data_IF_703016984820
#
_entry.id   IF_703016984820
#
_cell.length_a   1.000
_cell.length_b   1.000
_cell.length_c   1.000
_cell.angle_alpha   90.00
_cell.angle_beta   90.00
_cell.angle_gamma   90.00
#
_symmetry.space_group_name_H-M   'P 1'
#
loop_
_entity.id
_entity.type
_entity.pdbx_description
1 polymer ?
#
# COMPACT_ATOMS: atom_id res chain seq x y z
N UNK A 1 -1.78 18.94 -13.98
CA UNK A 1 -0.95 18.64 -14.21
C UNK A 1 0.32 18.59 -13.61
N UNK A 2 1.17 19.76 -13.46
CA UNK A 2 2.47 20.51 -12.64
C UNK A 2 1.91 20.58 -11.67
N UNK A 3 1.10 21.24 -10.96
CA UNK A 3 0.90 21.86 -9.95
C UNK A 3 0.15 20.68 -8.29
N UNK A 4 -0.45 19.62 -9.04
CA UNK A 4 -0.72 18.53 -8.67
C UNK A 4 0.62 17.29 -8.51
N UNK A 5 1.20 16.91 -9.15
CA UNK A 5 2.40 16.37 -9.08
C UNK A 5 3.40 17.27 -8.01
N UNK A 6 3.55 18.43 -8.45
CA UNK A 6 4.42 19.13 -7.60
C UNK A 6 4.59 19.40 -5.81
N UNK A 7 2.93 19.17 -5.65
CA UNK A 7 2.33 19.24 -4.54
C UNK A 7 2.64 18.22 -4.09
N UNK A 8 2.08 16.53 -4.53
CA UNK A 8 2.26 15.40 -3.56
C UNK A 8 3.88 14.73 -3.84
N UNK A 9 4.80 15.56 -4.66
CA UNK A 9 6.36 15.41 -4.20
C UNK A 9 6.75 16.35 -3.00
N UNK A 10 5.68 17.40 -3.22
CA UNK A 10 6.31 18.40 -1.60
C UNK A 10 5.83 17.33 -0.62
N UNK A 11 4.74 16.67 -0.31
CA UNK A 11 4.13 15.53 0.62
C UNK A 11 5.10 14.56 0.62
N UNK A 12 5.38 13.68 -0.12
CA UNK A 12 6.76 12.95 0.25
C UNK A 12 7.79 13.10 0.37
N UNK A 13 8.40 14.62 -0.19
CA UNK A 13 9.75 15.05 0.22
C UNK A 13 9.62 15.24 1.54
N UNK A 14 8.68 15.89 2.70
CA UNK A 14 8.46 16.22 3.80
C UNK A 14 8.05 14.90 4.49
N UNK A 15 7.22 14.27 3.81
CA UNK A 15 7.08 12.64 4.77
C UNK A 15 8.44 11.83 4.31
N UNK A 16 9.69 12.31 4.03
CA UNK A 16 10.98 11.05 3.35
C UNK A 16 11.28 10.43 4.49
N UNK A 17 11.17 9.40 4.55
CA UNK A 17 11.11 8.32 5.50
C UNK A 17 12.16 8.54 6.64
N UNK A 18 13.03 9.77 7.33
CA UNK A 18 13.52 9.87 8.26
C UNK A 18 12.54 9.57 9.48
N UNK A 19 13.83 8.82 10.67
CA UNK A 19 13.03 8.32 11.99
C UNK A 19 11.94 9.44 12.82
N UNK A 20 12.35 11.14 12.40
CA UNK A 20 11.84 12.10 13.11
C UNK A 20 10.36 12.47 12.24
N UNK A 21 10.31 12.15 10.80
CA UNK A 21 8.98 12.53 9.83
C UNK A 21 8.16 11.57 9.89
N UNK A 22 8.79 10.33 10.03
CA UNK A 22 7.37 9.29 10.43
C UNK A 22 6.83 9.37 11.94
N UNK A 23 7.34 10.02 12.67
CA UNK A 23 7.11 10.29 13.98
C UNK A 23 5.72 11.49 14.04
N UNK A 24 6.25 12.54 13.39
CA UNK A 24 5.27 13.71 13.34
C UNK A 24 4.29 14.06 12.25
N UNK A 25 4.90 13.35 10.96
CA UNK A 25 3.79 13.28 9.97
C UNK A 25 3.54 11.95 9.36
N UNK A 26 1.91 12.04 9.77
CA UNK A 26 1.20 10.24 9.44
C UNK A 26 1.27 9.78 8.04
N UNK A 27 2.09 8.82 7.83
CA UNK A 27 1.78 8.20 6.39
C UNK A 27 0.83 7.89 6.31
N UNK A 28 0.22 7.48 5.11
CA UNK A 28 -1.27 7.07 4.89
C UNK A 28 -1.40 5.77 4.42
N UNK A 29 -0.29 5.26 4.82
CA UNK A 29 -0.29 4.07 4.26
C UNK A 29 -0.66 3.06 5.37
N UNK A 30 -0.91 3.53 6.94
CA UNK A 30 -1.58 2.53 8.25
C UNK A 30 -2.89 2.67 8.03
N UNK A 31 -3.41 3.97 7.30
CA UNK A 31 -4.82 3.63 7.69
C UNK A 31 -5.65 3.28 6.08
N UNK A 32 -4.56 2.88 4.87
CA UNK A 32 -4.95 2.30 3.93
C UNK A 32 -4.70 0.82 3.89
N UNK A 33 -4.18 0.39 4.78
CA UNK A 33 -4.30 -1.35 4.60
C UNK A 33 -5.44 -2.18 5.31
N UNK A 34 -6.29 -0.99 5.82
CA UNK A 34 -7.73 -1.41 6.00
C UNK A 34 -8.75 -1.73 4.23
N UNK A 35 -8.14 -1.32 3.26
CA UNK A 35 -8.94 -1.58 1.82
C UNK A 35 -8.30 -2.96 2.11
N UNK A 36 -7.12 -3.55 1.66
CA UNK A 36 -7.13 -4.61 1.52
C UNK A 36 -7.49 -5.57 2.48
N UNK A 37 -7.84 -5.17 3.77
CA UNK A 37 -9.01 -6.11 4.81
C UNK A 37 -10.11 -6.47 4.23
N UNK A 38 -10.76 -5.33 3.82
CA UNK A 38 -12.09 -5.21 3.32
C UNK A 38 -11.93 -6.00 2.06
N UNK A 39 -10.71 -5.78 1.71
CA UNK A 39 -11.24 -6.78 -0.07
C UNK A 39 -10.98 -8.74 0.29
N UNK A 40 -10.11 -8.96 1.58
CA UNK A 40 -10.22 -10.23 1.89
C UNK A 40 -11.44 -10.69 2.64
N UNK A 41 -12.03 -9.83 3.46
CA UNK A 41 -12.99 -9.92 4.01
C UNK A 41 -14.24 -9.77 2.61
N UNK A 42 -14.22 -9.56 1.61
CA UNK A 42 -15.31 -9.35 0.36
C UNK A 42 -14.98 -10.82 -0.20
N UNK A 43 -14.03 -10.95 -0.13
CA UNK A 43 -14.11 -12.67 -0.80
C UNK A 43 -14.16 -13.80 -0.32
N UNK A 44 -13.84 -13.83 0.96
CA UNK A 44 -14.08 -14.73 1.86
C UNK A 44 -16.11 -15.15 2.19
N UNK A 45 -16.57 -13.71 1.94
CA UNK A 45 -17.82 -13.66 1.77
C UNK A 45 -18.50 -13.62 0.43
N UNK A 46 -17.68 -14.16 -0.62
CA UNK A 46 -18.35 -13.91 -2.13
C UNK A 46 -19.16 -12.85 -2.62
N UNK A 47 -18.47 -11.53 -2.27
CA UNK A 47 -18.90 -10.19 -2.36
C UNK A 47 -18.06 -9.47 -3.41
N UNK A 48 -18.17 -9.00 -4.47
CA UNK A 48 -17.71 -8.37 -5.12
C UNK A 48 -17.61 -6.79 -4.80
N UNK A 49 -16.89 -5.98 -4.61
CA UNK A 49 -16.62 -4.55 -4.07
C UNK A 49 -16.09 -3.84 -4.85
N UNK A 50 -16.19 -2.10 -4.60
CA UNK A 50 -15.51 -1.49 -5.65
C UNK A 50 -15.11 -0.23 -4.59
N UNK A 51 -13.78 0.15 -5.23
CA UNK A 51 -12.76 0.77 -4.13
C UNK A 51 -13.43 2.44 -5.26
N UNK A 52 -13.75 3.28 -4.20
CA UNK A 52 -14.03 4.44 -5.00
C UNK A 52 -13.29 5.70 -4.43
N UNK A 53 -12.33 5.99 -5.12
CA UNK A 53 -12.03 7.83 -5.04
C UNK A 53 -12.25 9.00 -5.25
N UNK A 54 -13.17 8.72 -6.40
CA UNK A 54 -13.57 9.78 -7.36
C UNK A 54 -15.26 9.95 -6.25
N UNK A 55 -15.23 10.72 -5.42
CA UNK A 55 -16.80 10.94 -4.93
C UNK A 55 -16.33 13.04 -4.26
N UNK A 56 -17.42 13.60 -3.58
CA UNK A 56 -17.64 14.25 -3.24
C UNK A 56 -17.49 14.37 -1.61
N UNK A 57 -15.81 13.90 -1.05
CA UNK A 57 -15.40 13.90 0.23
C UNK A 57 -15.30 15.43 1.01
N UNK A 58 -15.84 16.14 0.46
CA UNK A 58 -15.83 17.47 1.01
C UNK A 58 -17.39 17.79 1.76
N UNK A 59 -18.22 17.62 0.79
CA UNK A 59 -19.73 17.25 1.56
C UNK A 59 -19.69 16.47 2.28
N UNK A 60 -19.26 15.15 2.38
CA UNK A 60 -19.43 14.09 3.03
C UNK A 60 -19.15 14.47 4.38
N UNK A 61 -17.87 14.72 4.32
CA UNK A 61 -16.80 14.98 5.40
C UNK A 61 -18.00 16.31 6.12
N UNK A 62 -18.09 17.20 5.86
CA UNK A 62 -19.52 18.02 6.42
C UNK A 62 -20.89 17.30 6.89
N UNK A 63 -21.24 16.71 6.25
CA UNK A 63 -22.54 16.28 6.46
C UNK A 63 -22.00 15.01 7.94
N UNK A 64 -21.18 14.18 7.98
CA UNK A 64 -20.84 14.00 8.64
C UNK A 64 -20.46 14.32 10.10
N UNK A 65 -19.77 15.95 9.98
CA UNK A 65 -19.53 16.95 10.98
C UNK A 65 -18.55 16.50 11.60
N UNK A 66 -17.51 15.94 10.57
CA UNK A 66 -15.91 15.08 11.11
C UNK A 66 -14.84 16.68 11.14
N UNK A 67 -15.31 17.54 10.72
CA UNK A 67 -14.07 19.32 10.51
C UNK A 67 -13.17 18.54 10.32
N UNK A 68 -12.56 18.90 11.14
CA UNK A 68 -10.85 19.34 10.42
C UNK A 68 -9.87 18.05 11.43
N UNK A 69 -11.01 17.07 11.63
CA UNK A 69 -10.33 16.19 12.85
C UNK A 69 -10.34 14.99 11.99
N UNK A 70 -11.32 14.54 11.45
CA UNK A 70 -11.14 13.11 10.61
C UNK A 70 -11.32 13.51 8.95
N UNK A 71 -10.74 12.76 8.17
CA UNK A 71 -10.56 12.54 6.51
C UNK A 71 -10.95 11.73 6.52
N UNK A 72 -12.33 11.89 4.94
CA UNK A 72 -12.85 10.74 4.04
C UNK A 72 -11.52 10.31 3.09
N UNK A 73 -11.13 9.20 2.77
CA UNK A 73 -10.02 9.51 2.01
C UNK A 73 -10.87 8.35 0.91
N UNK A 74 -11.59 7.08 1.27
CA UNK A 74 -12.15 6.40 0.31
C UNK A 74 -13.63 5.84 0.55
N UNK A 75 -13.99 5.13 -0.35
CA UNK A 75 -15.13 4.51 -0.45
C UNK A 75 -15.28 3.33 -0.95
N UNK A 76 -16.10 2.14 -0.36
CA UNK A 76 -16.05 0.62 -0.46
C UNK A 76 -17.37 0.35 -0.70
N UNK A 77 -18.06 0.14 -1.85
CA UNK A 77 -19.02 -0.55 -2.36
C UNK A 77 -19.08 -2.08 -2.10
N UNK A 78 -19.48 -2.17 -1.22
CA UNK A 78 -19.70 -4.01 -1.56
C UNK A 78 -21.28 -4.84 -2.14
N UNK A 79 -21.41 -4.94 -3.48
CA UNK A 79 -22.63 -5.55 -4.00
C UNK A 79 -22.12 -4.61 -5.29
N UNK A 80 -23.77 -4.47 -5.38
CA UNK A 80 -23.97 -3.32 -6.98
C UNK A 80 -24.29 -1.99 -6.63
N UNK A 81 -23.66 -1.04 -7.73
CA UNK A 81 -24.26 0.19 -6.99
C UNK A 81 -25.43 0.59 -8.30
N UNK A 82 -26.77 0.74 -7.28
CA UNK A 82 -27.65 1.45 -7.60
C UNK A 82 -28.40 2.74 -7.71
N UNK A 83 -29.11 3.15 -8.64
CA UNK A 83 -30.02 4.37 -8.03
C UNK A 83 -30.81 4.52 -7.17
N UNK A 84 -30.91 5.34 -6.52
CA UNK A 84 -31.83 5.46 -5.15
C UNK A 84 -31.95 6.72 -4.93
N UNK A 85 -33.72 6.92 -4.96
CA UNK A 85 -33.89 8.42 -4.23
C UNK A 85 -33.51 8.53 -2.54
N UNK A 86 -32.51 9.27 -2.85
CA UNK A 86 -31.70 9.60 -1.45
C UNK A 86 -32.18 11.15 -1.03
N UNK A 87 -32.22 11.31 0.31
CA UNK A 87 -32.65 12.82 0.78
C UNK A 87 -31.90 13.53 1.30
N UNK A 88 -30.88 14.45 1.20
CA UNK A 88 -29.93 15.09 2.37
C UNK A 88 -30.45 15.49 3.55
N UNK A 89 -29.53 14.91 4.53
CA UNK A 89 -29.81 15.17 6.49
C UNK A 89 -30.54 16.22 6.25
N UNK A 90 -31.10 16.47 7.26
CA UNK A 90 -31.72 18.35 7.35
C UNK A 90 -30.21 18.95 8.20
N UNK A 91 -29.87 18.34 8.81
CA UNK A 91 -28.53 19.06 9.91
C UNK A 91 -27.31 18.13 9.61
N UNK A 92 -26.32 18.58 9.75
CA UNK A 92 -25.11 17.87 9.76
C UNK A 92 -25.05 17.09 11.32
N UNK A 93 -24.40 15.94 11.25
CA UNK A 93 -24.10 14.93 12.41
C UNK A 93 -23.73 16.14 13.64
N UNK A 94 -23.87 16.08 14.17
CA UNK A 94 -23.07 16.57 15.71
C UNK A 94 -21.41 16.44 15.54
N UNK A 95 -20.91 17.16 15.59
CA UNK A 95 -18.82 16.61 15.75
C UNK A 95 -19.22 16.47 16.95
N UNK A 96 -18.32 14.98 17.61
CA UNK A 96 -18.40 14.61 18.55
C UNK A 96 -16.34 14.05 18.30
N UNK A 97 -15.92 14.68 19.36
CA UNK A 97 -14.52 14.69 19.21
C UNK A 97 -13.65 13.13 19.72
N UNK A 98 -13.65 12.28 18.70
CA UNK A 98 -12.83 11.08 19.10
C UNK A 98 -11.16 10.54 19.71
N UNK A 99 -11.51 11.93 20.18
CA UNK A 99 -9.64 11.58 21.24
C UNK A 99 -9.97 12.65 22.40
N UNK A 100 -9.31 13.38 23.21
CA UNK A 100 -9.18 13.73 24.44
C UNK A 100 -8.72 15.17 24.22
N UNK A 101 -7.47 15.38 23.19
CA UNK A 101 -7.20 16.23 22.23
C UNK A 101 -6.81 16.15 21.00
N UNK A 102 -6.37 17.68 20.44
CA UNK A 102 -6.58 17.79 18.94
C UNK A 102 -5.45 18.39 18.62
N UNK A 103 -4.26 18.16 17.89
CA UNK A 103 -3.17 19.08 17.83
C UNK A 103 -3.26 18.96 16.31
N UNK A 104 -3.60 20.30 15.56
CA UNK A 104 -3.74 21.24 14.30
C UNK A 104 -2.17 20.74 13.36
N UNK A 105 -2.33 20.19 12.25
CA UNK A 105 -1.24 20.29 11.24
C UNK A 105 -1.11 20.82 10.54
N UNK A 106 -0.94 22.33 9.68
CA UNK A 106 -1.71 22.95 8.27
C UNK A 106 -0.93 21.76 7.23
N UNK A 107 0.30 21.31 7.70
CA UNK A 107 1.17 20.20 6.36
C UNK A 107 0.12 19.36 5.98
N UNK A 108 -0.31 18.35 7.22
CA UNK A 108 -1.32 17.38 6.87
C UNK A 108 -2.89 17.90 6.13
N UNK A 109 -3.11 18.93 7.01
CA UNK A 109 -4.35 19.56 6.04
C UNK A 109 -4.48 20.08 4.52
N UNK A 110 -3.25 20.33 4.52
CA UNK A 110 -2.89 21.02 3.04
C UNK A 110 -2.38 19.89 2.10
N UNK A 111 -2.05 18.27 2.79
CA UNK A 111 -2.53 17.82 2.21
C UNK A 111 -3.05 16.90 1.77
N UNK A 112 -4.28 16.68 2.53
CA UNK A 112 -5.62 16.10 2.12
C UNK A 112 -6.23 17.02 1.40
N UNK A 113 -6.47 18.29 1.46
CA UNK A 113 -6.63 19.31 0.62
C UNK A 113 -6.42 18.88 -1.07
N UNK A 114 -5.38 19.22 -0.73
CA UNK A 114 -4.55 19.23 -2.24
C UNK A 114 -4.06 17.88 -2.92
N UNK A 115 -4.62 16.26 -2.08
CA UNK A 115 -4.81 15.58 -2.83
C UNK A 115 -5.96 14.67 -2.56
N UNK A 116 -6.83 15.41 -2.66
CA UNK A 116 -8.59 15.23 -2.20
C UNK A 116 -9.26 14.68 -3.48
N UNK A 117 -9.24 14.86 -4.61
CA UNK A 117 -9.97 14.42 -5.47
C UNK A 117 -8.31 13.92 -6.73
N UNK A 118 -8.49 12.82 -6.94
CA UNK A 118 -7.81 11.97 -8.15
C UNK A 118 -7.56 12.18 -8.96
N UNK A 119 -6.86 13.15 -9.46
CA UNK A 119 -6.60 13.11 -11.33
C UNK A 119 -6.42 12.04 -12.57
N UNK A 120 -7.50 11.53 -12.62
CA UNK A 120 -7.28 10.35 -13.39
C UNK A 120 -8.47 9.75 -14.50
N UNK A 121 -7.44 9.43 -15.61
CA UNK A 121 -8.24 8.57 -16.93
C UNK A 121 -9.40 7.41 -16.01
N UNK A 122 -10.34 6.86 -16.12
CA UNK A 122 -11.12 6.10 -15.52
C UNK A 122 -10.66 5.00 -16.63
N UNK A 123 -10.52 4.02 -15.75
CA UNK A 123 -10.50 2.54 -16.33
C UNK A 123 -11.94 1.89 -16.67
N UNK A 124 -11.65 0.82 -17.01
CA UNK A 124 -13.22 -0.37 -16.68
C UNK A 124 -12.66 -1.01 -15.24
N UNK A 125 -14.04 -0.89 -14.90
CA UNK A 125 -13.22 -1.93 -13.16
C UNK A 125 -13.46 -2.88 -13.65
N UNK A 126 -11.99 -3.73 -13.21
CA UNK A 126 -11.61 -5.07 -13.10
C UNK A 126 -12.04 -5.95 -12.00
N UNK A 127 -11.62 -6.91 -11.43
CA UNK A 127 -12.72 -7.60 -10.01
C UNK A 127 -10.98 -9.01 -10.01
N UNK A 128 -10.48 -8.80 -8.83
CA UNK A 128 -9.44 -9.66 -8.76
C UNK A 128 -10.18 -11.11 -8.80
N UNK A 129 -9.55 -12.26 -9.24
CA UNK A 129 -10.11 -13.68 -9.31
C UNK A 129 -9.10 -14.48 -8.72
N UNK A 130 -9.10 -14.32 -6.88
CA UNK A 130 -8.41 -14.90 -6.37
C UNK A 130 -8.65 -16.74 -6.12
N UNK A 131 -7.70 -17.57 -6.06
CA UNK A 131 -8.25 -19.06 -5.91
C UNK A 131 -7.68 -19.82 -4.43
N UNK A 132 -7.64 -18.92 -3.92
CA UNK A 132 -7.78 -19.35 -1.62
C UNK A 132 -8.03 -20.49 -1.88
N UNK A 133 -8.23 -21.29 -0.71
CA UNK A 133 -8.98 -22.08 0.05
C UNK A 133 -9.65 -21.10 0.94
N UNK A 134 -10.80 -21.18 0.80
CA UNK A 134 -11.40 -20.21 2.06
C UNK A 134 -11.27 -19.84 3.27
N UNK A 135 -11.02 -21.74 3.96
CA UNK A 135 -10.64 -22.11 5.13
C UNK A 135 -9.55 -21.45 5.53
N UNK A 136 -8.73 -22.08 5.07
CA UNK A 136 -7.07 -21.24 5.00
C UNK A 136 -6.62 -20.00 4.90
N UNK A 137 -7.52 -19.45 4.06
CA UNK A 137 -7.18 -17.52 3.69
C UNK A 137 -7.86 -17.06 5.29
N UNK A 138 -8.95 -17.86 5.98
CA UNK A 138 -9.62 -17.07 6.76
C UNK A 138 -8.80 -17.42 7.86
N UNK A 139 -8.25 -18.51 8.01
CA UNK A 139 -7.27 -18.84 9.13
C UNK A 139 -5.99 -17.76 8.85
N UNK A 140 -5.29 -17.24 7.68
CA UNK A 140 -4.52 -16.16 7.36
C UNK A 140 -4.97 -14.87 7.87
N UNK A 141 -6.15 -14.57 7.66
CA UNK A 141 -6.63 -13.31 7.61
C UNK A 141 -6.63 -13.10 9.10
N UNK A 142 -6.89 -14.35 10.25
CA UNK A 142 -7.29 -14.12 11.48
C UNK A 142 -5.92 -13.71 12.20
N UNK A 143 -4.64 -14.42 11.62
CA UNK A 143 -3.42 -15.03 12.51
C UNK A 143 -2.83 -14.13 11.69
N UNK A 144 -3.04 -13.38 10.70
CA UNK A 144 -1.37 -12.08 10.17
C UNK A 144 -0.96 -11.24 11.34
N UNK A 145 0.33 -11.17 11.22
CA UNK A 145 0.94 -10.82 12.16
C UNK A 145 2.13 -9.89 11.44
N UNK A 146 2.91 -8.78 11.29
CA UNK A 146 4.23 -8.40 11.50
C UNK A 146 5.48 -9.12 12.15
N UNK A 147 6.39 -9.66 11.08
CA UNK A 147 7.23 -10.19 11.28
C UNK A 147 8.33 -9.49 12.18
N UNK A 148 8.87 -10.06 13.12
CA UNK A 148 10.07 -9.03 14.29
C UNK A 148 11.27 -9.55 13.96
N UNK A 149 11.36 -10.59 13.14
CA UNK A 149 12.91 -11.53 12.83
C UNK A 149 12.38 -12.46 11.62
N UNK A 150 13.71 -12.59 10.93
CA UNK A 150 13.70 -13.55 9.77
C UNK A 150 15.11 -14.46 10.08
N UNK A 151 15.04 -15.55 9.71
CA UNK A 151 16.11 -16.62 10.33
C UNK A 151 16.53 -16.34 8.66
N UNK A 152 18.24 -16.51 8.61
CA UNK A 152 18.87 -15.79 7.84
C UNK A 152 19.75 -17.53 6.45
N UNK A 153 19.30 -18.38 7.69
CA UNK A 153 19.59 -19.96 7.19
C UNK A 153 18.06 -20.16 5.77
N UNK A 154 17.46 -19.61 6.21
CA UNK A 154 16.49 -20.31 5.71
C UNK A 154 15.44 -19.65 4.18
N UNK A 155 15.19 -20.40 3.34
CA UNK A 155 14.95 -19.78 1.94
C UNK A 155 13.46 -20.06 1.54
N UNK A 156 12.92 -18.74 0.51
CA UNK A 156 11.81 -19.09 0.59
C UNK A 156 11.14 -19.87 -0.86
N UNK A 157 10.90 -20.90 -1.05
CA UNK A 157 10.35 -21.58 -2.08
C UNK A 157 10.20 -21.11 -3.74
N UNK A 158 10.83 -21.45 -4.98
CA UNK A 158 10.02 -20.61 -5.97
C UNK A 158 8.75 -20.36 -6.17
N UNK A 159 8.06 -21.32 -6.01
CA UNK A 159 6.56 -21.87 -6.30
C UNK A 159 6.15 -20.92 -4.94
N UNK A 160 6.21 -20.49 -3.74
CA UNK A 160 5.86 -19.85 -3.20
C UNK A 160 6.08 -18.11 -3.61
N UNK A 161 7.16 -17.80 -3.90
CA UNK A 161 7.33 -16.50 -4.57
C UNK A 161 6.83 -16.30 -5.56
N UNK A 162 6.66 -17.02 -6.61
CA UNK A 162 5.58 -16.65 -8.18
C UNK A 162 4.79 -16.49 -7.61
N UNK A 163 3.96 -17.34 -6.46
CA UNK A 163 2.53 -17.65 -5.99
C UNK A 163 2.06 -15.89 -5.60
N UNK A 164 3.22 -15.65 -4.63
CA UNK A 164 3.52 -14.18 -4.44
C UNK A 164 3.09 -12.87 -5.00
N UNK A 165 3.72 -13.24 -6.59
CA UNK A 165 3.85 -12.28 -7.69
C UNK A 165 2.83 -12.13 -8.43
N UNK A 166 1.85 -13.53 -8.28
CA UNK A 166 0.78 -14.07 -9.21
C UNK A 166 -0.38 -13.22 -8.16
N UNK A 167 -0.49 -13.23 -7.15
CA UNK A 167 -1.72 -12.42 -5.84
C UNK A 167 -1.55 -10.80 -6.32
N UNK A 168 -0.26 -10.52 -5.99
CA UNK A 168 0.03 -9.05 -5.97
C UNK A 168 0.00 -8.56 -7.94
N UNK A 169 -0.29 -9.28 -8.99
CA UNK A 169 -0.38 -8.98 -10.07
C UNK A 169 -2.58 -8.83 -10.21
N UNK A 170 -3.01 -9.03 -9.65
CA UNK A 170 -4.47 -9.46 -9.67
C UNK A 170 -4.73 -7.87 -10.24
N UNK A 171 -5.86 -6.99 -10.62
CA UNK A 171 -6.75 -6.28 -10.52
C UNK A 171 -7.08 -5.68 -9.47
N UNK A 172 -6.88 -4.38 -8.72
CA UNK A 172 -7.32 -3.70 -7.96
C UNK A 172 -8.93 -3.14 -8.18
N UNK A 173 -9.62 -3.68 -7.40
CA UNK A 173 -11.28 -3.21 -7.69
C UNK A 173 -11.40 -1.76 -7.95
N UNK A 174 -11.08 -0.99 -8.69
CA UNK A 174 -11.38 0.73 -8.59
C UNK A 174 -10.87 1.28 -10.07
N UNK A 175 -12.03 2.04 -10.83
CA UNK A 175 -11.90 3.08 -11.34
C UNK A 175 -11.05 4.07 -11.96
N UNK A 176 -9.74 3.78 -10.83
CA UNK A 176 -8.83 4.88 -10.89
C UNK A 176 -7.31 4.28 -11.21
N UNK A 177 -6.88 4.93 -12.29
CA UNK A 177 -5.26 4.11 -12.88
C UNK A 177 -4.02 4.74 -12.09
N UNK A 178 -3.14 4.33 -11.31
CA UNK A 178 -1.62 4.61 -10.59
C UNK A 178 -0.95 3.91 -11.33
N UNK A 179 -0.10 4.04 -11.75
CA UNK A 179 1.31 2.81 -11.89
C UNK A 179 2.32 2.88 -11.03
N UNK A 180 2.11 1.51 -10.48
CA UNK A 180 2.85 0.80 -9.56
C UNK A 180 3.59 -0.12 -10.12
N UNK A 181 4.93 0.21 -9.58
CA UNK A 181 6.03 -0.62 -10.27
C UNK A 181 7.20 -1.52 -9.13
N UNK A 182 7.02 -2.64 -8.79
CA UNK A 182 7.31 -3.64 -7.86
C UNK A 182 8.99 -3.93 -8.42
N UNK A 183 10.03 -3.41 -7.34
CA UNK A 183 11.02 -3.76 -7.41
C UNK A 183 11.51 -5.15 -6.25
N UNK A 184 12.43 -5.47 -6.13
CA UNK A 184 13.14 -6.51 -5.22
C UNK A 184 14.22 -6.92 -5.17
N UNK A 185 14.80 -7.18 -4.13
CA UNK A 185 16.20 -7.52 -3.70
C UNK A 185 15.53 -9.10 -2.91
N UNK A 186 15.66 -9.93 -4.05
CA UNK A 186 16.23 -11.50 -3.51
C UNK A 186 17.09 -11.80 -3.08
N UNK A 187 17.19 -12.57 -2.25
CA UNK A 187 18.22 -12.97 -1.26
C UNK A 187 18.44 -14.18 -1.13
N UNK A 188 17.33 -15.19 -0.60
CA UNK A 188 17.14 -16.39 -0.76
C UNK A 188 16.11 -16.74 -1.26
N UNK A 189 15.88 -16.92 -2.29
CA UNK A 189 14.81 -17.92 -3.31
C UNK A 189 15.36 -18.87 -3.94
N UNK A 190 14.69 -20.19 -3.63
CA UNK A 190 15.01 -21.04 -4.30
C UNK A 190 14.99 -21.09 -5.64
N UNK A 191 15.98 -21.86 -6.89
CA UNK A 191 16.09 -21.43 -7.95
C UNK A 191 16.15 -20.34 -8.40
N UNK A 192 16.40 -19.09 -7.86
CA UNK A 192 16.59 -17.18 -8.35
C UNK A 192 17.47 -17.09 -7.87
N UNK A 193 18.45 -16.78 -8.63
CA UNK A 193 20.10 -15.86 -8.21
C UNK A 193 19.90 -15.11 -7.35
N UNK A 194 20.76 -14.28 -6.39
CA UNK A 194 20.34 -13.11 -5.70
C UNK A 194 20.67 -11.91 -6.52
N UNK A 195 20.07 -10.87 -6.58
CA UNK A 195 20.09 -9.99 -6.87
C UNK A 195 18.76 -8.58 -6.79
N UNK A 196 19.07 -7.76 -7.35
CA UNK A 196 18.10 -6.67 -7.71
C UNK A 196 16.67 -7.11 -9.28
N UNK A 197 15.65 -7.03 -8.74
CA UNK A 197 14.64 -7.34 -9.85
C UNK A 197 13.95 -6.31 -9.76
N UNK A 198 13.25 -6.02 -11.32
CA UNK A 198 11.95 -5.85 -11.31
C UNK A 198 10.80 -6.09 -11.77
N UNK A 199 9.58 -5.89 -11.31
CA UNK A 199 8.61 -6.86 -12.54
C UNK A 199 7.78 -5.34 -13.32
N UNK A 200 7.89 -5.46 -14.24
CA UNK A 200 7.00 -4.14 -15.26
C UNK A 200 5.74 -4.65 -15.71
N UNK A 201 5.18 -5.80 -15.67
CA UNK A 201 4.17 -6.35 -15.99
C UNK A 201 3.70 -7.55 -15.09
N UNK A 202 3.10 -8.32 -14.96
CA UNK A 202 1.97 -9.74 -14.16
C UNK A 202 2.47 -10.52 -14.95
N UNK A 203 3.45 -11.21 -13.57
CA UNK A 203 4.18 -12.41 -13.68
C UNK A 203 5.78 -12.26 -13.94
N UNK A 204 6.12 -11.55 -14.49
CA UNK A 204 7.46 -11.44 -15.29
C UNK A 204 8.45 -10.34 -13.99
N UNK A 205 9.48 -11.20 -13.76
CA UNK A 205 10.50 -10.13 -13.48
C UNK A 205 11.79 -9.88 -14.39
N UNK A 206 12.25 -9.03 -14.16
CA UNK A 206 13.85 -9.00 -15.24
C UNK A 206 14.40 -8.55 -14.03
N UNK A 207 15.59 -8.93 -14.14
CA UNK A 207 17.13 -8.85 -13.34
C UNK A 207 17.72 -7.43 -13.81
N UNK A 208 17.82 -6.58 -12.64
CA UNK A 208 18.66 -5.04 -13.08
C UNK A 208 20.16 -5.68 -12.89
N UNK A 209 20.59 -6.24 -11.64
CA UNK A 209 21.88 -6.29 -10.84
C UNK A 209 21.91 -7.59 -10.52
N UNK A 210 23.21 -8.20 -10.26
CA UNK A 210 23.36 -9.67 -9.55
C UNK A 210 23.78 -9.34 -8.49
N UNK A 211 24.03 -9.91 -7.35
CA UNK A 211 24.84 -9.73 -6.02
C UNK A 211 23.89 -9.89 -4.66
N UNK A 212 24.36 -9.93 -3.76
CA UNK A 212 24.11 -10.13 -2.22
C UNK A 212 23.79 -8.48 -1.41
N UNK A 213 22.16 -8.49 -1.73
CA UNK A 213 21.96 -7.18 -1.02
C UNK A 213 21.50 -6.88 0.19
N UNK A 214 21.74 -8.31 1.03
CA UNK A 214 21.20 -8.19 2.56
C UNK A 214 21.97 -6.66 3.19
N UNK A 215 22.87 -6.89 3.07
CA UNK A 215 23.51 -5.59 3.90
C UNK A 215 23.29 -3.90 3.07
N UNK A 216 22.92 -3.90 1.93
CA UNK A 216 22.30 -2.63 1.88
C UNK A 216 21.15 -2.14 1.78
N UNK A 217 20.01 -3.68 1.51
CA UNK A 217 18.53 -3.20 2.30
C UNK A 217 18.43 -3.27 3.68
N UNK A 218 19.58 -3.33 4.45
CA UNK A 218 19.35 -3.33 6.05
C UNK A 218 19.88 -2.17 5.98
N UNK A 219 20.57 -1.65 5.88
CA UNK A 219 21.09 0.23 5.84
C UNK A 219 19.64 0.99 4.60
N UNK A 220 19.67 0.77 3.94
CA UNK A 220 18.52 1.15 3.22
C UNK A 220 17.33 1.71 4.11
N UNK A 221 16.68 0.50 4.69
CA UNK A 221 15.56 0.61 5.36
C UNK A 221 16.32 0.90 6.91
N UNK A 222 16.92 2.21 6.99
CA UNK A 222 17.20 2.76 8.68
C UNK A 222 18.08 1.33 9.64
N UNK A 223 18.82 0.84 9.01
CA UNK A 223 19.46 -0.56 9.89
C UNK A 223 18.52 -1.23 10.37
N UNK A 224 17.81 -1.74 9.89
CA UNK A 224 16.43 -2.67 10.23
C UNK A 224 16.67 -4.13 9.92
N UNK A 225 17.24 -5.17 10.91
CA UNK A 225 17.47 -6.34 10.85
C UNK A 225 16.54 -7.24 9.94
N UNK A 226 15.00 -7.04 10.11
CA UNK A 226 14.20 -7.70 9.26
C UNK A 226 14.68 -7.41 7.79
N UNK A 227 14.75 -6.24 6.92
CA UNK A 227 15.37 -5.84 5.75
C UNK A 227 16.19 -6.57 5.42
N UNK A 228 17.42 -6.68 6.22
CA UNK A 228 18.54 -7.08 5.95
C UNK A 228 18.46 -8.84 6.04
N UNK A 229 18.03 -9.15 6.95
CA UNK A 229 17.69 -11.05 6.94
C UNK A 229 16.28 -11.42 6.29
N UNK A 230 15.77 -11.00 5.61
CA UNK A 230 14.57 -11.62 4.52
C UNK A 230 15.04 -11.76 3.92
N UNK A 231 14.24 -13.00 3.07
CA UNK A 231 14.18 -13.57 2.16
C UNK A 231 14.89 -12.57 0.49
N UNK A 232 13.48 -11.81 0.74
CA UNK A 232 13.06 -10.60 -0.52
C UNK A 232 12.94 -9.27 0.31
N UNK A 233 13.36 -8.42 0.13
CA UNK A 233 13.11 -7.11 0.36
C UNK A 233 12.29 -6.18 -0.77
N UNK A 234 11.11 -6.09 -0.68
CA UNK A 234 10.30 -5.40 -1.71
C UNK A 234 10.05 -3.82 -1.35
N UNK A 235 10.43 -3.12 -2.81
CA UNK A 235 9.84 -1.55 -2.57
C UNK A 235 9.10 -0.87 -3.53
N UNK A 236 7.77 -0.52 -3.33
CA UNK A 236 6.38 -0.44 -4.13
C UNK A 236 6.92 0.89 -4.67
N UNK A 237 7.15 1.30 -5.80
CA UNK A 237 7.88 2.66 -6.37
C UNK A 237 6.22 3.22 -7.88
N UNK A 238 6.13 4.66 -7.65
CA UNK A 238 5.47 4.63 -8.54
C UNK A 238 5.84 6.53 -8.92
N UNK A 239 5.16 6.63 -10.32
CA UNK A 239 5.12 7.93 -10.62
C UNK A 239 3.75 8.58 -10.74
N UNK A 240 3.19 8.29 -9.79
CA UNK A 240 1.75 8.71 -9.05
C UNK A 240 1.14 10.23 -9.74
N UNK A 241 -0.64 10.12 -10.29
CA UNK A 241 -0.64 11.14 -10.58
C UNK A 241 -1.49 11.66 -9.20
N UNK A 242 -2.21 11.23 -8.66
CA UNK A 242 -2.57 11.33 -7.16
C UNK A 242 -1.50 10.46 -5.68
N UNK A 243 -0.89 11.25 -4.99
CA UNK A 243 -0.44 10.63 -3.74
C UNK A 243 -0.90 9.70 -2.85
N UNK A 244 -2.14 10.67 -2.78
CA UNK A 244 -3.00 9.75 -1.58
C UNK A 244 -3.08 8.68 -2.13
N UNK A 245 -4.22 8.46 -3.36
CA UNK A 245 -4.61 7.40 -3.96
C UNK A 245 -2.97 6.32 -4.72
N UNK A 246 -2.43 6.71 -4.84
CA UNK A 246 -1.03 6.23 -5.01
C UNK A 246 -0.47 5.19 -3.48
N UNK A 247 -0.75 5.85 -2.54
CA UNK A 247 0.18 5.04 -1.02
C UNK A 247 -1.46 4.44 -0.88
N UNK A 248 -2.33 4.77 -0.24
CA UNK A 248 -3.36 3.89 -0.79
C UNK A 248 -3.71 2.91 -1.22
N UNK A 249 -3.21 2.83 -2.36
CA UNK A 249 -3.15 1.63 -3.73
C UNK A 249 -1.93 0.35 -3.30
N UNK A 250 -0.27 1.34 -2.78
CA UNK A 250 0.89 0.38 -2.84
C UNK A 250 -0.12 -0.68 -0.98
N UNK A 251 -0.60 0.07 -0.47
CA UNK A 251 -0.88 -0.36 0.94
C UNK A 251 -1.78 -1.77 0.87
N UNK A 252 -2.99 -1.38 -0.09
CA UNK A 252 -3.96 -3.15 0.12
C UNK A 252 -3.23 -3.51 -0.84
N UNK A 253 -2.19 -3.70 -1.78
CA UNK A 253 -1.05 -4.16 -2.53
C UNK A 253 -0.07 -4.76 -1.14
N UNK A 254 0.23 -3.91 -0.23
CA UNK A 254 1.07 -4.66 1.33
C UNK A 254 0.33 -5.31 2.01
N UNK A 255 -1.20 -5.02 2.07
CA UNK A 255 -2.10 -5.85 2.98
C UNK A 255 -2.16 -7.32 2.29
N UNK A 256 -2.40 -7.21 0.80
CA UNK A 256 -2.51 -8.30 -0.04
C UNK A 256 -0.73 -9.29 0.02
N UNK A 257 0.20 -8.61 0.08
CA UNK A 257 1.61 -9.22 0.44
C UNK A 257 1.72 -9.90 1.95
N UNK A 258 0.83 -9.11 3.04
CA UNK A 258 0.95 -10.23 4.45
C UNK A 258 -0.18 -11.06 4.43
N UNK A 259 -1.12 -10.88 3.58
CA UNK A 259 -1.94 -12.40 3.78
C UNK A 259 -1.90 -13.34 2.86
N UNK A 260 -1.21 -13.57 1.70
CA UNK A 260 -0.70 -14.46 0.68
C UNK A 260 0.53 -14.95 1.21
N UNK A 261 1.46 -14.29 2.24
CA UNK A 261 2.35 -15.06 2.93
C UNK A 261 2.33 -15.77 4.11
N UNK A 262 1.27 -15.61 4.99
CA UNK A 262 0.63 -16.29 6.14
C UNK A 262 -0.27 -17.59 5.57
N UNK A 263 -0.77 -16.92 4.16
CA UNK A 263 -1.93 -18.31 3.93
C UNK A 263 -0.26 -19.06 3.26
N UNK A 264 0.62 -18.41 2.80
CA UNK A 264 1.79 -20.14 1.99
C UNK A 264 2.67 -20.41 3.71
N UNK A 265 2.37 -19.80 4.46
CA UNK A 265 3.08 -20.15 6.04
C UNK A 265 4.65 -19.53 5.79
N UNK A 266 4.72 -18.00 5.45
CA UNK A 266 5.76 -17.47 5.42
C UNK A 266 5.30 -16.00 6.46
N UNK A 267 6.51 -15.41 6.45
CA UNK A 267 6.00 -14.04 7.43
C UNK A 267 6.67 -12.97 6.80
N UNK A 268 5.47 -12.06 6.93
CA UNK A 268 6.12 -10.38 6.35
C UNK A 268 6.29 -9.46 7.13
N UNK A 269 6.82 -8.24 6.99
CA UNK A 269 6.84 -6.88 7.70
C UNK A 269 6.72 -5.77 6.95
N UNK A 270 6.11 -5.00 6.93
CA UNK A 270 5.92 -3.60 6.51
C UNK A 270 6.88 -2.86 7.39
N UNK A 271 7.58 -1.97 5.99
CA UNK A 271 8.66 -0.96 6.31
C UNK A 271 8.64 0.28 6.16
N UNK A 272 8.12 1.47 7.13
CA UNK A 272 7.73 2.50 6.74
C UNK A 272 8.61 3.38 6.90
N UNK A 273 10.56 3.06 6.58
CA UNK A 273 11.12 4.00 7.27
C UNK A 273 12.15 3.30 6.53
N UNK A 274 12.74 4.83 5.42
CA UNK A 274 14.18 3.59 4.60
C UNK A 274 14.68 5.22 4.09
N UNK A 275 15.93 5.28 3.41
CA UNK A 275 16.74 6.52 3.16
C UNK A 275 16.28 6.15 1.94
N UNK A 276 14.73 7.38 1.26
CA UNK A 276 14.59 7.66 0.05
C UNK A 276 15.53 7.84 -1.40
N UNK A 277 16.28 8.70 -0.89
CA UNK A 277 17.00 9.31 -2.30
C UNK A 277 17.92 8.20 -2.64
N UNK A 278 19.04 7.41 -1.63
CA UNK A 278 19.88 6.39 -1.74
C UNK A 278 19.10 5.12 -2.07
N UNK A 279 17.74 4.71 -1.86
CA UNK A 279 16.82 3.66 -2.19
C UNK A 279 16.24 3.96 -3.71
N UNK A 280 16.44 5.36 -4.21
CA UNK A 280 16.03 5.37 -5.32
C UNK A 280 16.97 5.32 -6.27
N UNK A 281 18.46 5.84 -5.70
CA UNK A 281 19.54 5.34 -6.53
C UNK A 281 19.93 4.37 -6.62
N UNK A 282 19.99 3.07 -5.85
CA UNK A 282 19.88 2.20 -5.59
C UNK A 282 18.66 1.06 -6.65
N UNK A 283 18.02 1.29 -6.68
CA UNK A 283 16.55 0.96 -7.46
C UNK A 283 16.78 1.43 -9.17
N UNK A 284 18.21 2.67 -9.48
CA UNK A 284 17.93 2.84 -10.76
C UNK A 284 16.55 3.36 -11.24
N UNK A 285 16.14 3.73 -10.57
CA UNK A 285 14.82 4.88 -10.62
C UNK A 285 14.48 6.49 -10.51
N UNK A 286 14.25 7.09 -11.15
CA UNK A 286 13.89 8.19 -11.05
C UNK A 286 12.28 8.47 -10.23
N UNK A 287 11.82 7.29 -10.04
CA UNK A 287 10.33 8.04 -8.97
C UNK A 287 10.25 7.46 -7.73
N UNK A 288 9.26 7.55 -7.06
CA UNK A 288 8.95 8.06 -5.84
C UNK A 288 8.90 6.67 -5.14
N UNK A 289 9.85 6.01 -4.20
CA UNK A 289 9.07 4.82 -3.40
C UNK A 289 8.48 5.00 -2.42
N UNK A 290 7.52 4.58 -2.51
CA UNK A 290 5.99 4.73 -1.74
C UNK A 290 6.25 3.90 -0.64
N UNK A 291 6.41 2.40 -0.54
CA UNK A 291 6.63 1.70 0.43
C UNK A 291 7.63 0.25 0.42
N UNK A 292 8.23 0.06 1.33
CA UNK A 292 8.63 -1.41 1.44
C UNK A 292 8.30 -2.50 2.42
N UNK A 293 8.79 -3.10 2.32
CA UNK A 293 8.24 -4.42 3.02
C UNK A 293 9.19 -5.84 2.50
N UNK A 294 9.25 -6.60 3.79
CA UNK A 294 10.25 -7.83 4.16
C UNK A 294 9.25 -9.14 3.78
N UNK A 295 9.64 -10.17 3.30
CA UNK A 295 9.00 -11.24 3.24
C UNK A 295 9.98 -12.80 3.38
N UNK A 296 9.77 -13.21 4.22
CA UNK A 296 10.91 -14.69 4.89
C UNK A 296 10.71 -15.85 5.47
#
# INVERSE_FOLDING_TARGET
>A
MLVTKSTGQKYHTATKHSYLSVQIDPNYVDASTQLGAIEASAYLHDRDIQIIFDFDKIALNEDLGFENKEFITACVVAGEIGEKSVRKLRDKIPFVCATDYFEKNSFVEAGYQNTILPESEKQKLLLPQFQFDKERYLEAVLNRRSARYFERSRSISQANFLQILQVLAQPIPTEIVEDIELYFAIKRVEGIESGLYRSDRINVISRIKAGDFSEKTGYLCINQAIAKNSAVTLFLVSDYRNYQTATQLVSLLGQRLYLVSEYLGLSCSGIGAYHDDETQEFLETDKDVLYAMAIG
#
